data_IF_828849443232
#
_entry.id   IF_828849443232
#
_cell.length_a   1.000
_cell.length_b   1.000
_cell.length_c   1.000
_cell.angle_alpha   90.00
_cell.angle_beta   90.00
_cell.angle_gamma   90.00
#
_symmetry.space_group_name_H-M   'P 1'
#
loop_
_entity.id
_entity.type
_entity.pdbx_description
1 polymer ?
#
# COMPACT_ATOMS: atom_id res chain seq x y z
N UNK A 1 3.36 2.11 -11.37
CA UNK A 1 1.85 1.42 -11.50
C UNK A 1 0.86 2.52 -12.34
N UNK A 2 0.38 2.44 -13.01
CA UNK A 2 -0.41 2.76 -14.06
C UNK A 2 -2.08 3.03 -13.51
N UNK A 3 -2.82 4.58 -13.56
CA UNK A 3 -4.38 4.11 -13.94
C UNK A 3 -4.67 4.10 -15.56
N UNK A 4 -6.00 3.09 -15.77
CA UNK A 4 -6.28 3.18 -16.88
C UNK A 4 -7.96 3.01 -17.21
N UNK A 5 -8.81 3.18 -17.75
CA UNK A 5 -9.96 3.52 -18.08
C UNK A 5 -9.83 1.54 -18.37
N UNK A 6 -10.93 0.68 -17.72
CA UNK A 6 -11.65 -0.53 -18.58
C UNK A 6 -11.42 -0.34 -20.00
N UNK A 7 -11.13 -1.46 -20.71
CA UNK A 7 -11.70 -1.66 -22.25
C UNK A 7 -12.61 -1.11 -23.07
N UNK A 8 -12.94 -0.38 -23.23
CA UNK A 8 -14.17 0.00 -24.37
C UNK A 8 -15.03 1.31 -23.20
N UNK A 9 -14.59 1.66 -22.39
CA UNK A 9 -15.05 2.74 -21.21
C UNK A 9 -14.38 3.82 -21.27
N UNK A 10 -14.90 4.69 -20.41
CA UNK A 10 -13.81 6.05 -20.38
C UNK A 10 -13.84 6.41 -18.96
N UNK A 11 -12.76 6.93 -18.81
CA UNK A 11 -12.56 7.10 -16.83
C UNK A 11 -13.46 7.25 -15.82
N UNK A 12 -14.28 8.27 -16.39
CA UNK A 12 -15.71 8.06 -15.22
C UNK A 12 -16.73 6.47 -15.25
N UNK A 13 -16.33 6.19 -15.65
CA UNK A 13 -16.57 4.74 -15.94
C UNK A 13 -16.08 3.70 -14.58
N UNK A 14 -14.73 3.95 -14.48
CA UNK A 14 -13.82 3.53 -13.72
C UNK A 14 -12.76 3.50 -13.95
N UNK A 15 -11.41 2.88 -13.25
CA UNK A 15 -10.35 3.09 -13.39
C UNK A 15 -9.80 1.60 -13.16
N UNK A 16 -8.85 0.78 -13.54
CA UNK A 16 -8.36 -0.25 -13.32
C UNK A 16 -6.36 -0.38 -12.76
N UNK A 17 -6.41 -0.70 -11.91
CA UNK A 17 -5.30 -0.70 -11.25
C UNK A 17 -3.88 -1.19 -12.56
N UNK A 18 -2.93 -1.26 -13.22
CA UNK A 18 -1.93 -2.01 -13.69
C UNK A 18 -0.60 -1.44 -13.07
N UNK A 19 -0.06 -2.65 -12.26
CA UNK A 19 0.80 -2.66 -11.96
C UNK A 19 2.37 -3.00 -12.42
N UNK A 20 3.73 -2.95 -12.15
CA UNK A 20 4.71 -3.40 -12.84
C UNK A 20 5.67 -4.55 -11.97
N UNK A 21 5.79 -5.66 -12.26
CA UNK A 21 6.97 -5.92 -11.01
C UNK A 21 8.30 -6.41 -11.88
N UNK A 22 9.25 -5.92 -11.34
CA UNK A 22 10.59 -5.85 -12.69
C UNK A 22 9.98 -4.68 -13.59
N UNK A 23 10.70 -5.63 -15.10
CA UNK A 23 10.09 -5.06 -16.01
C UNK A 23 8.82 -5.40 -16.67
N UNK A 24 8.40 -6.88 -16.11
CA UNK A 24 6.87 -7.20 -16.36
C UNK A 24 5.74 -6.21 -15.64
N UNK A 25 4.66 -6.11 -17.37
CA UNK A 25 3.21 -5.65 -16.70
C UNK A 25 2.48 -6.54 -16.13
N UNK A 26 1.65 -5.97 -15.41
CA UNK A 26 0.32 -7.32 -15.03
C UNK A 26 -1.03 -6.39 -15.48
N UNK A 27 -1.45 -6.91 -16.61
CA UNK A 27 -3.09 -6.84 -16.97
C UNK A 27 -4.16 -6.73 -15.89
N UNK A 28 -4.18 -7.98 -14.81
CA UNK A 28 -5.08 -7.86 -14.07
C UNK A 28 -4.61 -8.17 -12.45
N UNK A 29 -4.73 -8.01 -11.70
CA UNK A 29 -4.46 -7.71 -9.88
C UNK A 29 -4.45 -9.05 -9.57
N UNK A 30 -5.53 -9.93 -10.48
CA UNK A 30 -5.51 -11.19 -10.19
C UNK A 30 -4.31 -12.06 -10.64
N UNK A 31 -3.55 -11.93 -11.46
CA UNK A 31 -2.27 -12.11 -11.56
C UNK A 31 -1.31 -12.57 -10.43
N UNK A 32 -1.70 -11.46 -9.37
CA UNK A 32 -0.88 -11.43 -8.54
C UNK A 32 -0.76 -12.32 -7.27
N UNK A 33 0.74 -12.50 -6.70
CA UNK A 33 0.25 -13.37 -5.69
C UNK A 33 -0.47 -12.43 -4.47
N UNK A 34 -0.85 -13.25 -3.28
CA UNK A 34 -1.36 -12.46 -2.26
C UNK A 34 -0.50 -12.01 -1.38
N UNK A 35 0.43 -11.76 -1.32
CA UNK A 35 1.82 -10.65 -0.62
C UNK A 35 1.19 -9.28 -1.77
N UNK A 36 1.69 -9.67 -3.01
CA UNK A 36 2.04 -8.67 -3.63
C UNK A 36 0.42 -7.59 -3.89
N UNK A 37 -0.42 -8.82 -3.88
CA UNK A 37 -1.97 -8.01 -4.04
C UNK A 37 -2.17 -6.80 -2.85
N UNK A 38 -1.39 -7.84 -1.74
CA UNK A 38 -1.26 -6.89 -0.12
C UNK A 38 -0.49 -5.85 -0.48
N UNK A 39 0.44 -5.64 -0.92
CA UNK A 39 1.70 -4.68 -1.08
C UNK A 39 1.29 -3.79 -1.87
N UNK A 40 0.34 -4.02 -2.78
CA UNK A 40 0.01 -2.83 -3.70
C UNK A 40 -0.92 -2.25 -3.53
N UNK A 41 -2.39 -2.68 -2.40
CA UNK A 41 -3.28 -2.21 -2.02
C UNK A 41 -2.98 -1.27 -0.85
N UNK A 42 -1.82 -2.00 -0.25
CA UNK A 42 -1.47 -0.93 0.86
C UNK A 42 -0.43 0.53 0.53
N UNK A 43 0.58 0.37 -0.53
CA UNK A 43 0.92 1.72 -1.50
C UNK A 43 -0.02 2.33 -1.86
N UNK A 44 -1.18 1.74 -2.37
CA UNK A 44 -2.66 3.29 -2.55
C UNK A 44 -2.94 3.71 -1.79
N UNK A 45 -2.78 3.16 -0.26
CA UNK A 45 -3.57 3.64 0.59
C UNK A 45 -2.61 4.72 1.33
N UNK A 46 -1.56 4.30 1.18
CA UNK A 46 -0.23 5.09 2.19
C UNK A 46 -0.30 6.35 0.76
N UNK A 47 -0.27 6.41 -0.25
CA UNK A 47 -0.54 7.34 -1.75
C UNK A 47 -1.61 8.29 -0.92
N UNK A 48 -2.95 7.67 -0.55
CA UNK A 48 -3.93 8.64 -0.28
C UNK A 48 -3.60 9.39 1.30
N UNK A 49 -3.18 8.59 2.09
CA UNK A 49 -2.86 9.16 3.22
C UNK A 49 -1.79 10.70 2.96
N UNK A 50 -0.98 10.22 2.15
CA UNK A 50 0.12 11.55 1.87
C UNK A 50 -0.89 12.61 0.75
N UNK A 51 -1.36 12.18 0.40
CA UNK A 51 -2.10 13.17 -0.67
C UNK A 51 -2.86 14.17 0.17
N UNK A 52 -3.99 13.43 1.04
CA UNK A 52 -4.71 14.10 2.22
C UNK A 52 -4.39 13.75 3.34
N UNK A 53 -3.46 14.49 3.74
CA UNK A 53 -2.86 13.77 5.47
C UNK A 53 -3.79 14.15 6.52
N UNK A 54 -3.99 13.18 7.49
CA UNK A 54 -4.47 13.06 8.76
C UNK A 54 -3.64 13.56 10.28
N UNK A 55 -4.50 14.32 11.40
CA UNK A 55 -3.96 14.41 12.23
C UNK A 55 -3.22 13.13 13.15
N UNK A 56 -3.98 11.92 12.70
CA UNK A 56 -4.10 10.43 12.98
C UNK A 56 -4.66 9.41 12.32
N UNK A 57 -4.03 8.33 12.55
CA UNK A 57 -4.10 7.36 11.93
C UNK A 57 -4.16 5.93 12.40
N UNK A 58 -5.07 5.08 12.00
CA UNK A 58 -5.10 3.54 12.88
C UNK A 58 -5.30 2.39 11.75
N UNK A 59 -4.20 1.96 12.20
CA UNK A 59 -3.57 0.85 11.14
C UNK A 59 -3.70 -0.56 11.86
N UNK A 60 -4.60 -1.36 11.44
CA UNK A 60 -4.95 -2.71 11.84
C UNK A 60 -5.05 -3.79 10.85
N UNK A 61 -3.92 -4.77 12.05
CA UNK A 61 -3.51 -5.83 11.04
C UNK A 61 -2.91 -5.85 9.56
N UNK A 62 -2.26 -4.77 9.29
CA UNK A 62 -2.03 -4.34 7.63
C UNK A 62 -0.55 -4.93 7.54
N UNK A 63 0.20 -5.77 8.29
CA UNK A 63 1.29 -6.58 8.21
C UNK A 63 1.25 -7.69 8.29
N UNK A 64 -0.01 -8.44 8.23
CA UNK A 64 -0.50 -9.61 8.37
C UNK A 64 -0.14 -10.47 7.18
N UNK A 65 -0.55 -10.19 5.67
CA UNK A 65 -0.27 -10.73 4.73
C UNK A 65 1.37 -10.37 4.10
N UNK A 66 2.34 -9.34 5.11
CA UNK A 66 3.70 -8.64 4.57
C UNK A 66 4.41 -9.42 4.75
N UNK A 67 6.01 -9.77 4.57
CA UNK A 67 7.15 -10.31 4.89
C UNK A 67 7.67 -9.35 6.27
N UNK A 68 9.22 -9.98 6.87
CA UNK A 68 9.33 -8.73 7.82
C UNK A 68 10.50 -7.66 7.08
N UNK A 69 11.07 -7.87 6.16
CA UNK A 69 11.67 -7.13 4.92
C UNK A 69 10.86 -5.85 4.74
N UNK A 70 9.42 -6.40 4.27
CA UNK A 70 8.08 -5.41 3.58
C UNK A 70 7.51 -4.83 5.15
N UNK A 71 7.59 -4.83 6.42
CA UNK A 71 7.07 -4.39 7.28
C UNK A 71 8.25 -3.22 7.65
N UNK A 72 9.27 -3.68 7.86
CA UNK A 72 10.73 -2.99 8.16
C UNK A 72 10.37 -1.70 7.47
N UNK A 73 10.49 -1.62 6.12
CA UNK A 73 10.26 -0.58 4.92
C UNK A 73 9.43 0.07 5.20
N UNK A 74 7.77 -0.21 5.10
CA UNK A 74 6.66 0.60 5.63
C UNK A 74 6.72 0.86 7.00
N UNK A 75 7.33 0.81 8.16
CA UNK A 75 7.59 1.40 9.35
C UNK A 75 8.60 2.78 8.81
N UNK A 76 9.31 2.64 8.30
CA UNK A 76 10.68 3.46 8.09
C UNK A 76 9.84 4.77 7.04
N UNK A 77 9.14 4.15 6.24
CA UNK A 77 8.17 5.10 5.07
C UNK A 77 7.60 5.86 5.86
N UNK A 78 6.65 5.41 7.19
CA UNK A 78 5.38 5.94 8.00
C UNK A 78 6.22 6.98 8.87
N UNK A 79 7.57 7.17 9.40
CA UNK A 79 8.13 7.47 10.25
C UNK A 79 8.63 8.50 9.17
N UNK A 80 9.75 8.53 8.55
CA UNK A 80 9.57 9.77 7.50
C UNK A 80 8.97 10.36 6.72
N UNK A 81 7.64 10.02 6.19
CA UNK A 81 7.19 11.21 5.65
C UNK A 81 5.92 11.41 6.14
N UNK A 82 5.73 10.82 7.51
CA UNK A 82 4.16 11.22 8.41
C UNK A 82 4.74 12.15 9.69
N UNK A 83 5.65 12.81 9.68
CA UNK A 83 6.44 13.33 10.77
C UNK A 83 5.49 14.32 11.81
N UNK A 84 4.26 14.40 11.28
CA UNK A 84 3.37 15.35 11.71
C UNK A 84 1.84 14.79 12.23
N UNK A 85 2.03 13.37 12.61
CA UNK A 85 0.83 12.53 12.15
C UNK A 85 1.19 11.23 13.22
N UNK A 86 -0.04 11.23 14.02
CA UNK A 86 0.01 10.32 15.19
C UNK A 86 -0.43 8.73 14.50
N UNK A 87 0.48 7.64 14.73
CA UNK A 87 0.31 6.57 13.99
C UNK A 87 -0.38 5.44 15.37
N UNK A 88 -1.60 5.11 15.42
CA UNK A 88 -1.95 4.34 16.03
C UNK A 88 -1.63 2.48 15.21
N UNK A 89 -0.94 1.57 15.18
CA UNK A 89 -0.43 0.49 14.44
C UNK A 89 -0.99 -0.74 15.46
N UNK A 90 -1.55 -1.56 14.87
CA UNK A 90 -2.15 -2.82 15.91
C UNK A 90 -1.80 -3.50 14.48
N UNK A 91 -0.73 -5.05 15.26
CA UNK A 91 0.35 -5.97 14.14
C UNK A 91 0.64 -6.84 15.42
N UNK A 92 0.48 -8.24 14.46
CA UNK A 92 0.56 -9.58 14.83
C UNK A 92 2.27 -9.55 14.85
N UNK A 93 3.13 -9.21 14.62
CA UNK A 93 4.39 -9.09 13.85
C UNK A 93 5.83 -8.00 14.65
N UNK A 94 6.60 -8.70 15.09
CA UNK A 94 7.54 -8.08 15.84
C UNK A 94 8.42 -6.88 14.68
N UNK A 95 8.39 -7.11 14.02
CA UNK A 95 8.85 -5.94 12.93
C UNK A 95 8.38 -4.75 12.35
N UNK A 96 7.20 -4.50 13.04
CA UNK A 96 6.47 -2.89 12.68
C UNK A 96 6.93 -2.24 14.21
N UNK A 97 6.91 -2.96 15.14
CA UNK A 97 7.27 -2.21 16.39
C UNK A 97 8.75 -1.60 16.89
N UNK A 98 9.40 -2.58 16.05
CA UNK A 98 10.68 -1.95 16.27
C UNK A 98 11.31 -0.54 14.89
N UNK A 99 9.97 -0.05 14.01
CA UNK A 99 10.60 0.67 13.07
C UNK A 99 9.99 1.47 12.89
N UNK A 100 8.50 1.27 13.68
CA UNK A 100 7.51 2.86 13.37
C UNK A 100 8.17 3.86 14.46
#
# INVERSE_FOLDING_TARGET
AKLAPPQGCGVLDGLEFKVALGDTWKENLTELSGGQRSLVALSLILAMLLFKPAPIYILDEVDAALDLSHTQNIGQMLRSHFRHSQFVVVSLKDGMFTNA
#
